data_IF_173314479430
#
_entry.id   IF_173314479430
#
_cell.length_a   1.000
_cell.length_b   1.000
_cell.length_c   1.000
_cell.angle_alpha   90.00
_cell.angle_beta   90.00
_cell.angle_gamma   90.00
#
_symmetry.space_group_name_H-M   'P 1'
#
loop_
_entity.id
_entity.type
_entity.pdbx_description
1 polymer ?
#
# COMPACT_ATOMS: atom_id res chain seq x y z
N UNK A 1 18.69 79.41 -24.17
CA UNK A 1 17.87 78.25 -24.09
C UNK A 1 18.57 77.00 -23.80
N UNK A 2 18.09 76.55 -22.94
CA UNK A 2 18.18 75.27 -22.04
C UNK A 2 18.43 74.32 -22.77
N UNK A 3 18.96 73.56 -22.63
CA UNK A 3 19.10 71.98 -22.89
C UNK A 3 18.35 71.22 -21.71
N UNK A 4 17.09 70.02 -22.18
CA UNK A 4 17.05 69.39 -20.98
C UNK A 4 17.33 68.00 -22.28
N UNK A 5 17.51 67.19 -21.79
CA UNK A 5 17.50 65.56 -22.65
C UNK A 5 18.68 64.80 -21.93
N UNK A 6 18.96 64.64 -20.78
CA UNK A 6 19.99 63.57 -20.60
C UNK A 6 19.61 62.57 -18.83
N UNK A 7 17.91 63.47 -18.33
CA UNK A 7 17.28 62.57 -17.26
C UNK A 7 16.03 61.85 -17.57
N UNK A 8 15.84 61.56 -18.85
CA UNK A 8 14.66 60.95 -19.53
C UNK A 8 15.20 59.28 -19.94
N UNK A 9 16.69 59.45 -20.60
CA UNK A 9 16.83 58.53 -21.00
C UNK A 9 17.32 57.09 -19.40
N UNK A 10 17.89 57.97 -18.82
CA UNK A 10 17.98 56.65 -17.19
C UNK A 10 16.84 56.75 -16.81
N UNK A 11 15.61 57.12 -16.54
CA UNK A 11 14.41 56.93 -15.95
C UNK A 11 13.74 55.64 -16.69
N UNK A 12 13.76 55.58 -18.41
CA UNK A 12 13.35 54.68 -18.99
C UNK A 12 14.27 53.21 -19.19
N UNK A 13 15.73 53.49 -18.71
CA UNK A 13 16.58 52.08 -18.61
C UNK A 13 16.01 51.58 -17.45
N UNK A 14 16.31 52.20 -16.23
CA UNK A 14 15.60 51.72 -14.18
C UNK A 14 14.49 51.56 -14.44
N UNK A 15 13.42 51.84 -15.41
CA UNK A 15 12.05 51.30 -15.78
C UNK A 15 11.99 49.80 -16.22
N UNK A 16 12.52 50.03 -17.34
CA UNK A 16 12.85 49.01 -18.28
C UNK A 16 13.57 47.81 -17.10
N UNK A 17 14.48 47.88 -16.30
CA UNK A 17 15.16 46.82 -15.29
C UNK A 17 13.94 46.98 -14.26
N UNK A 18 13.70 47.83 -13.70
CA UNK A 18 12.50 47.70 -12.57
C UNK A 18 11.55 46.65 -13.20
N UNK A 19 11.36 46.61 -14.05
CA UNK A 19 9.85 45.38 -15.34
C UNK A 19 10.78 44.33 -15.56
N UNK A 20 12.12 44.35 -15.70
CA UNK A 20 12.48 43.16 -15.73
C UNK A 20 12.82 42.57 -14.55
N UNK A 21 12.77 42.86 -14.05
CA UNK A 21 12.93 42.68 -12.16
C UNK A 21 11.93 42.03 -11.81
N UNK A 22 10.64 43.15 -12.19
CA UNK A 22 9.17 41.94 -11.70
C UNK A 22 8.96 41.59 -12.51
N UNK A 23 9.50 41.07 -13.97
CA UNK A 23 8.77 39.91 -15.01
C UNK A 23 9.99 38.80 -14.37
N UNK A 24 11.74 38.92 -13.52
CA UNK A 24 11.87 37.92 -13.05
C UNK A 24 11.22 37.66 -11.75
N UNK A 25 10.81 38.57 -11.07
CA UNK A 25 10.18 38.12 -9.63
C UNK A 25 9.04 37.33 -10.26
N UNK A 26 8.15 37.47 -10.92
CA UNK A 26 6.86 37.06 -11.57
C UNK A 26 7.29 35.85 -11.93
N UNK A 27 8.66 35.73 -12.70
CA UNK A 27 8.72 34.79 -13.12
C UNK A 27 9.15 33.26 -12.27
N UNK A 28 10.24 34.00 -10.80
CA UNK A 28 10.45 33.30 -9.82
C UNK A 28 9.27 32.91 -9.11
N UNK A 29 7.96 33.70 -9.11
CA UNK A 29 6.69 33.67 -8.05
C UNK A 29 5.68 32.11 -8.42
N UNK A 30 6.07 32.17 -10.22
CA UNK A 30 5.05 31.32 -10.52
C UNK A 30 6.32 29.94 -10.98
N UNK A 31 7.06 29.72 -10.45
CA UNK A 31 7.92 28.46 -10.49
C UNK A 31 6.30 27.97 -9.22
N UNK A 32 5.79 27.91 -9.32
CA UNK A 32 4.66 26.21 -8.69
C UNK A 32 5.41 25.51 -8.57
N UNK A 33 6.21 25.04 -6.99
CA UNK A 33 6.78 23.96 -6.80
C UNK A 33 6.45 22.83 -7.77
N UNK A 34 6.50 22.05 -8.34
CA UNK A 34 6.49 20.92 -9.82
C UNK A 34 6.53 19.67 -8.75
N UNK A 35 5.34 19.57 -8.55
CA UNK A 35 4.68 18.34 -7.59
C UNK A 35 4.33 17.14 -8.40
N UNK A 36 5.92 17.34 -9.26
CA UNK A 36 5.54 16.23 -10.60
C UNK A 36 6.13 15.41 -10.41
N UNK A 37 6.48 13.94 -10.00
CA UNK A 37 6.43 13.24 -10.18
C UNK A 37 7.24 12.90 -8.28
N UNK A 38 7.03 11.69 -7.48
CA UNK A 38 7.95 11.58 -6.36
C UNK A 38 9.69 12.12 -7.06
N UNK A 39 9.74 13.26 -7.06
CA UNK A 39 11.23 13.69 -6.68
C UNK A 39 11.84 12.78 -6.39
N UNK A 40 12.93 12.80 -6.89
CA UNK A 40 14.65 12.22 -6.42
C UNK A 40 15.29 12.68 -5.14
N UNK A 41 14.42 14.55 -4.83
CA UNK A 41 14.79 15.49 -3.81
C UNK A 41 14.59 15.10 -2.17
N UNK A 42 14.15 14.08 -1.74
CA UNK A 42 13.55 13.53 -0.49
C UNK A 42 14.51 12.29 -0.82
N UNK A 43 15.53 12.08 -1.57
CA UNK A 43 16.20 10.68 -1.40
C UNK A 43 17.12 10.97 -0.10
N UNK A 44 17.23 10.11 1.20
CA UNK A 44 17.51 10.08 2.48
C UNK A 44 19.02 9.63 2.20
N UNK A 45 20.37 10.36 2.00
CA UNK A 45 21.80 10.35 2.16
C UNK A 45 21.38 9.55 3.13
N UNK A 46 21.86 8.38 2.93
CA UNK A 46 22.06 7.35 4.43
C UNK A 46 23.69 8.42 4.48
N UNK A 47 23.77 8.97 5.18
CA UNK A 47 24.78 9.64 5.44
C UNK A 47 26.48 8.81 5.35
N UNK A 48 27.40 9.13 4.78
CA UNK A 48 28.59 8.23 4.46
C UNK A 48 29.13 8.96 5.83
N UNK A 49 28.62 7.81 6.72
CA UNK A 49 29.61 7.31 8.02
C UNK A 49 31.09 6.67 7.82
N UNK A 50 31.64 7.21 7.44
CA UNK A 50 33.55 6.69 7.41
C UNK A 50 33.51 5.44 6.88
N UNK A 51 33.78 5.09 5.86
CA UNK A 51 35.82 4.82 5.60
C UNK A 51 35.58 4.72 4.46
N UNK A 52 36.58 5.11 3.66
CA UNK A 52 37.27 5.26 2.07
C UNK A 52 38.56 4.31 2.11
N UNK A 53 37.58 3.25 3.00
CA UNK A 53 38.92 1.74 2.85
C UNK A 53 38.43 0.35 2.96
N UNK A 54 36.89 0.05 2.50
CA UNK A 54 36.54 -1.13 2.67
C UNK A 54 36.31 -1.34 0.96
N UNK A 55 36.90 -2.13 0.86
CA UNK A 55 36.74 -3.84 -0.60
C UNK A 55 35.52 -3.82 -0.71
N UNK A 56 35.20 -2.90 -2.54
CA UNK A 56 34.03 -3.09 -2.97
C UNK A 56 33.11 -4.13 -3.02
N UNK A 57 33.87 -5.62 -2.72
CA UNK A 57 33.22 -6.80 -3.00
C UNK A 57 32.88 -7.29 -1.40
N UNK A 58 33.23 -6.55 -0.40
CA UNK A 58 32.89 -6.93 1.14
C UNK A 58 31.77 -6.34 1.52
N UNK A 59 30.74 -7.10 2.41
CA UNK A 59 29.48 -6.84 2.87
C UNK A 59 30.56 -6.06 4.40
N UNK A 60 29.14 -5.14 4.63
CA UNK A 60 29.73 -4.26 5.67
C UNK A 60 29.27 -5.06 7.05
N UNK A 61 29.78 -4.95 8.10
CA UNK A 61 29.06 -5.48 9.33
C UNK A 61 27.54 -4.84 10.08
N UNK A 62 27.00 -5.66 10.12
CA UNK A 62 25.37 -5.32 10.56
C UNK A 62 25.38 -4.17 11.43
N UNK A 63 24.43 -3.11 11.46
CA UNK A 63 24.34 -2.07 12.47
C UNK A 63 22.59 -1.54 12.62
N UNK A 64 22.28 -1.71 13.68
CA UNK A 64 21.38 -1.26 14.38
C UNK A 64 20.59 0.46 13.76
N UNK A 65 21.99 0.95 14.00
CA UNK A 65 21.38 2.29 13.58
C UNK A 65 21.31 2.43 12.36
N UNK A 66 22.01 1.64 10.93
CA UNK A 66 21.70 1.46 9.77
C UNK A 66 20.50 0.83 9.68
N UNK A 67 20.11 -0.25 10.12
CA UNK A 67 18.54 -0.78 9.98
C UNK A 67 17.48 0.56 10.28
N UNK A 68 18.01 0.96 11.00
CA UNK A 68 16.46 1.96 11.49
C UNK A 68 16.74 3.13 10.43
N UNK A 69 17.79 3.65 9.56
CA UNK A 69 17.62 4.48 8.57
C UNK A 69 17.46 3.94 7.43
N UNK A 70 17.50 2.92 7.08
CA UNK A 70 16.50 2.03 5.86
C UNK A 70 15.14 1.68 6.47
N UNK A 71 14.89 1.68 7.70
CA UNK A 71 13.13 1.40 7.86
C UNK A 71 12.46 2.64 7.16
N UNK A 72 11.02 2.41 6.73
CA UNK A 72 10.48 2.89 6.22
C UNK A 72 9.46 1.85 4.84
N UNK A 73 10.57 2.06 3.76
CA UNK A 73 9.57 1.41 2.73
C UNK A 73 8.96 -0.27 2.62
N UNK A 74 9.36 -1.11 4.10
CA UNK A 74 9.25 -2.17 4.21
C UNK A 74 7.88 -2.19 4.94
N UNK A 75 8.10 -0.60 6.08
CA UNK A 75 6.31 -1.04 7.17
C UNK A 75 5.96 -0.31 6.07
N UNK A 76 5.72 0.51 5.19
CA UNK A 76 4.93 1.20 4.25
C UNK A 76 3.99 0.35 3.63
N UNK A 77 4.66 -0.39 2.91
CA UNK A 77 4.20 -2.09 2.43
C UNK A 77 3.44 -2.32 3.31
N UNK A 78 3.93 -2.48 4.59
CA UNK A 78 3.07 -3.51 5.40
C UNK A 78 1.75 -3.44 5.54
N UNK A 79 1.62 -1.84 6.00
CA UNK A 79 0.55 -1.06 5.95
C UNK A 79 -0.95 -1.43 4.73
N UNK A 80 -0.82 -1.71 3.71
CA UNK A 80 -1.11 -2.02 2.64
C UNK A 80 -1.66 -3.41 2.94
N UNK A 81 -0.72 -4.05 3.67
CA UNK A 81 -1.74 -5.30 3.93
C UNK A 81 -2.66 -5.32 5.51
N UNK A 82 -3.38 -3.99 5.44
CA UNK A 82 -4.02 -3.88 6.59
C UNK A 82 -5.05 -3.00 6.75
N UNK A 83 -5.23 -2.79 5.35
CA UNK A 83 -5.95 -1.98 4.57
C UNK A 83 -7.75 -2.63 4.65
N UNK A 84 -8.75 -1.62 4.38
CA UNK A 84 -10.23 -2.15 4.70
C UNK A 84 -10.31 -3.28 4.23
N UNK A 85 -9.95 -4.12 2.59
CA UNK A 85 -9.98 -4.79 2.04
C UNK A 85 -9.35 -6.13 2.13
N UNK A 86 -7.92 -6.33 3.24
CA UNK A 86 -7.66 -7.23 3.22
C UNK A 86 -8.43 -7.60 5.03
N UNK A 87 -8.66 -6.70 5.70
CA UNK A 87 -9.81 -6.82 7.14
C UNK A 87 -10.51 -7.50 7.10
N UNK A 88 -11.52 -6.85 5.80
CA UNK A 88 -12.98 -7.74 5.92
C UNK A 88 -13.03 -8.76 4.65
N UNK A 89 -11.99 -9.15 4.27
CA UNK A 89 -11.57 -10.84 3.51
C UNK A 89 -11.39 -11.79 4.91
N UNK A 90 -10.49 -11.14 6.13
CA UNK A 90 -9.75 -12.17 6.67
C UNK A 90 -10.77 -12.25 7.61
N UNK A 91 -11.62 -11.00 7.93
CA UNK A 91 -13.20 -11.44 9.05
C UNK A 91 -13.62 -12.44 8.20
N UNK A 92 -13.99 -11.87 7.28
CA UNK A 92 -15.13 -13.10 6.64
C UNK A 92 -14.59 -14.72 6.03
N UNK A 93 -13.41 -14.67 5.91
CA UNK A 93 -12.50 -15.41 6.06
C UNK A 93 -12.69 -16.82 7.09
N UNK A 94 -12.41 -16.18 8.30
CA UNK A 94 -12.83 -16.59 9.57
C UNK A 94 -14.52 -16.95 9.80
N UNK A 95 -15.32 -16.17 9.52
CA UNK A 95 -16.09 -16.10 9.88
C UNK A 95 -16.97 -17.30 9.21
N UNK A 96 -16.66 -17.51 7.83
CA UNK A 96 -17.37 -18.62 6.99
C UNK A 96 -16.58 -19.72 6.75
N UNK A 97 -15.10 -19.63 6.88
CA UNK A 97 -14.36 -20.79 6.80
C UNK A 97 -13.62 -21.47 8.31
N UNK A 98 -14.14 -20.30 9.33
CA UNK A 98 -13.27 -20.98 10.78
C UNK A 98 -12.14 -20.86 10.39
N UNK A 99 -11.08 -21.94 11.35
CA UNK A 99 -10.21 -21.95 11.09
C UNK A 99 -9.19 -22.80 9.83
N UNK A 100 -9.92 -22.98 9.28
CA UNK A 100 -9.78 -23.92 7.81
C UNK A 100 -8.61 -23.59 6.97
N UNK A 101 -8.97 -21.63 6.66
CA UNK A 101 -8.18 -21.24 6.00
C UNK A 101 -6.58 -20.31 6.35
N UNK A 102 -6.21 -20.68 7.56
CA UNK A 102 -5.23 -20.20 8.12
C UNK A 102 -3.85 -20.73 8.12
N UNK A 103 -4.08 -21.83 6.93
CA UNK A 103 -2.74 -22.22 6.78
C UNK A 103 -2.47 -21.59 5.32
N UNK A 104 -3.63 -21.17 4.63
CA UNK A 104 -3.69 -20.12 3.40
C UNK A 104 -3.06 -18.77 3.73
N UNK A 105 -3.80 -18.36 4.35
CA UNK A 105 -3.55 -17.39 4.99
C UNK A 105 -1.89 -17.05 5.27
N UNK A 106 -1.30 -17.97 6.03
CA UNK A 106 -0.17 -18.28 6.62
C UNK A 106 0.97 -18.64 5.09
N UNK A 107 0.68 -19.28 3.86
CA UNK A 107 1.35 -19.55 2.68
C UNK A 107 1.20 -17.89 2.23
N UNK A 108 0.25 -17.41 1.73
CA UNK A 108 -0.04 -15.98 1.08
C UNK A 108 1.08 -15.45 1.67
N UNK A 109 0.55 -14.88 2.91
CA UNK A 109 1.82 -14.21 3.66
C UNK A 109 2.98 -14.57 3.38
N UNK A 110 3.49 -15.41 3.34
CA UNK A 110 5.01 -16.08 3.39
C UNK A 110 5.32 -15.63 1.74
N UNK A 111 4.42 -15.83 1.03
CA UNK A 111 4.54 -16.20 -0.24
C UNK A 111 4.53 -14.66 -0.64
N UNK A 112 4.04 -13.86 -0.24
CA UNK A 112 3.76 -12.28 -0.11
C UNK A 112 4.86 -11.65 -0.09
N UNK A 113 5.54 -12.39 1.17
CA UNK A 113 7.04 -11.89 1.87
C UNK A 113 8.08 -11.89 0.71
N UNK A 114 8.11 -13.32 -0.12
CA UNK A 114 9.30 -14.00 -1.30
C UNK A 114 8.88 -12.63 -2.78
N UNK A 115 7.44 -12.71 -2.75
CA UNK A 115 7.08 -11.05 -3.81
C UNK A 115 7.99 -10.38 -3.89
N UNK A 116 7.56 -9.51 -2.34
CA UNK A 116 7.81 -8.61 -2.10
C UNK A 116 9.31 -8.10 -1.79
N UNK A 117 10.13 -9.63 -1.43
CA UNK A 117 12.20 -9.19 -1.41
C UNK A 117 12.34 -9.77 -3.06
N UNK A 118 11.96 -9.88 -3.50
CA UNK A 118 11.56 -10.18 -5.33
C UNK A 118 11.96 -8.71 -5.89
N UNK A 119 10.75 -8.17 -5.29
CA UNK A 119 10.57 -6.57 -6.20
C UNK A 119 11.73 -5.73 -5.85
N UNK A 120 12.11 -5.93 -4.33
CA UNK A 120 12.68 -4.92 -3.53
C UNK A 120 14.35 -5.02 -4.12
N UNK A 121 14.71 -6.38 -4.40
CA UNK A 121 15.98 -6.90 -5.38
C UNK A 121 16.13 -5.85 -6.46
N UNK A 122 14.83 -6.34 -7.44
CA UNK A 122 14.74 -5.76 -8.63
C UNK A 122 15.70 -4.18 -8.68
N UNK A 123 15.00 -3.68 -7.86
CA UNK A 123 14.58 -2.20 -7.40
C UNK A 123 16.07 -1.53 -6.92
N UNK A 124 17.12 -2.39 -6.53
CA UNK A 124 18.29 -2.42 -5.58
C UNK A 124 18.91 -2.54 -6.98
N UNK A 125 19.15 -3.95 -6.87
CA UNK A 125 19.79 -4.44 -7.95
C UNK A 125 20.24 -3.45 -9.73
N UNK A 126 19.09 -2.95 -10.06
CA UNK A 126 18.96 -2.49 -10.92
C UNK A 126 19.17 -1.04 -11.31
N UNK A 127 18.39 -0.56 -9.79
CA UNK A 127 18.31 1.38 -9.67
C UNK A 127 17.43 1.56 -10.50
N UNK A 128 16.41 0.56 -10.73
CA UNK A 128 15.34 1.12 -12.05
C UNK A 128 14.15 0.31 -11.09
N UNK A 129 12.69 0.83 -11.42
CA UNK A 129 11.30 0.06 -10.67
C UNK A 129 11.04 -1.35 -12.01
N UNK A 130 10.12 -1.92 -11.21
CA UNK A 130 9.29 -2.46 -12.27
C UNK A 130 9.04 -2.72 -13.24
N UNK A 131 8.08 -1.15 -13.10
CA UNK A 131 7.32 -1.24 -14.36
C UNK A 131 8.23 -0.06 -15.69
N UNK A 132 9.27 0.35 -15.43
CA UNK A 132 9.97 0.91 -16.62
C UNK A 132 11.11 -0.46 -17.22
N UNK A 133 11.00 -1.53 -16.07
CA UNK A 133 12.10 -2.51 -16.36
C UNK A 133 11.06 -3.24 -17.35
N UNK A 134 9.56 -3.57 -17.48
CA UNK A 134 8.55 -4.03 -18.07
C UNK A 134 8.32 -3.16 -19.43
N UNK A 135 8.33 -1.62 -19.44
CA UNK A 135 8.36 -1.16 -20.80
C UNK A 135 9.51 -1.23 -21.67
N UNK A 136 10.84 -1.33 -21.31
CA UNK A 136 11.98 -1.75 -22.56
C UNK A 136 11.97 -3.14 -22.34
N UNK A 137 11.53 -4.38 -21.93
CA UNK A 137 11.83 -5.51 -22.06
C UNK A 137 10.69 -5.82 -22.92
N UNK A 138 9.34 -5.85 -22.75
CA UNK A 138 7.94 -6.01 -23.42
C UNK A 138 7.30 -4.90 -24.53
N UNK A 139 6.87 -5.71 -25.76
CA UNK A 139 6.58 -4.91 -26.49
C UNK A 139 5.41 -4.19 -26.70
N UNK A 140 4.89 -2.81 -27.16
CA UNK A 140 4.54 -1.74 -26.93
C UNK A 140 2.51 -2.62 -26.19
N UNK A 141 2.03 -3.37 -27.08
CA UNK A 141 0.90 -3.82 -26.57
C UNK A 141 0.90 -4.87 -25.70
N UNK A 142 1.63 -5.65 -25.36
CA UNK A 142 2.06 -6.16 -24.03
C UNK A 142 2.30 -5.20 -22.82
N UNK A 143 3.06 -4.11 -22.89
CA UNK A 143 3.30 -3.40 -22.20
C UNK A 143 2.29 -2.32 -21.66
N UNK A 144 1.36 -2.05 -22.43
CA UNK A 144 -0.01 -1.55 -22.66
C UNK A 144 -1.56 -2.51 -21.60
N UNK A 145 -1.18 -3.44 -22.02
CA UNK A 145 -2.01 -4.97 -20.98
C UNK A 145 -1.57 -4.63 -19.72
N UNK A 146 -0.56 -4.61 -19.51
CA UNK A 146 0.45 -4.82 -18.43
C UNK A 146 0.11 -3.63 -17.52
N UNK A 147 0.10 -2.46 -18.91
CA UNK A 147 -0.26 -0.96 -17.62
C UNK A 147 -1.99 -0.88 -17.59
N UNK A 148 -2.73 -1.68 -18.31
CA UNK A 148 -4.13 -1.31 -18.05
C UNK A 148 -4.20 -2.71 -16.73
N UNK A 149 -4.12 -3.33 -16.81
CA UNK A 149 -4.56 -4.42 -15.57
C UNK A 149 -3.86 -4.12 -14.50
N UNK A 150 -2.72 -3.06 -14.28
CA UNK A 150 -2.31 -2.75 -12.93
C UNK A 150 -2.94 -1.49 -12.89
N UNK A 151 -3.27 -0.83 -13.43
CA UNK A 151 -4.50 0.33 -13.39
C UNK A 151 -5.72 -0.25 -12.52
N UNK A 152 -5.72 -1.05 -13.38
CA UNK A 152 -7.96 -1.99 -12.72
C UNK A 152 -7.38 -2.51 -11.45
N UNK A 153 -5.95 -3.03 -11.01
CA UNK A 153 -6.03 -3.79 -9.74
C UNK A 153 -6.07 -2.22 -8.87
N UNK A 154 -5.52 -1.21 -9.29
CA UNK A 154 -5.05 -0.28 -8.29
C UNK A 154 -6.57 0.08 -7.92
N UNK A 155 -7.36 0.51 -9.29
CA UNK A 155 -8.63 1.46 -9.03
C UNK A 155 -9.57 0.36 -8.21
N UNK A 156 -9.37 -1.06 -8.17
CA UNK A 156 -9.89 -1.92 -7.35
C UNK A 156 -9.58 -1.32 -5.78
N UNK A 157 -8.63 -1.43 -5.61
CA UNK A 157 -8.11 -1.59 -4.37
C UNK A 157 -8.73 -0.06 -3.67
N UNK A 158 -8.62 1.21 -4.93
CA UNK A 158 -9.08 2.35 -3.80
C UNK A 158 -10.94 2.12 -4.06
N UNK A 159 -11.45 1.51 -4.56
CA UNK A 159 -12.71 1.14 -4.26
C UNK A 159 -12.79 0.23 -3.00
N UNK A 160 -12.12 -0.61 -2.73
CA UNK A 160 -12.34 -1.18 -1.16
C UNK A 160 -11.97 0.50 -0.03
N UNK A 161 -11.02 0.89 -0.70
CA UNK A 161 -10.97 1.81 0.20
C UNK A 161 -11.60 2.75 0.94
N UNK A 162 -12.52 3.60 -0.26
CA UNK A 162 -13.70 4.61 -0.73
C UNK A 162 -14.46 3.68 0.84
N UNK A 163 -15.04 2.32 0.12
CA UNK A 163 -15.46 2.03 1.04
C UNK A 163 -15.90 1.47 2.79
N UNK A 164 -14.15 0.97 2.97
CA UNK A 164 -13.40 1.37 4.06
C UNK A 164 -13.84 2.53 4.93
N UNK A 165 -13.74 3.52 4.47
CA UNK A 165 -13.24 4.75 5.17
C UNK A 165 -15.01 5.31 5.32
N UNK A 166 -15.18 5.45 4.44
CA UNK A 166 -16.81 5.42 4.27
C UNK A 166 -17.90 4.87 5.29
N UNK A 167 -17.32 3.40 5.16
CA UNK A 167 -18.38 2.29 6.45
C UNK A 167 -17.17 2.82 8.19
N UNK A 168 -16.17 3.39 8.13
CA UNK A 168 -15.63 4.14 9.76
C UNK A 168 -16.16 5.18 9.54
N UNK A 169 -16.64 5.99 8.91
CA UNK A 169 -17.44 7.42 8.95
C UNK A 169 -18.50 7.38 9.94
N UNK A 170 -19.11 6.31 8.98
CA UNK A 170 -20.56 5.63 9.71
C UNK A 170 -20.90 4.85 10.99
N UNK A 171 -19.78 4.23 11.18
CA UNK A 171 -19.30 3.60 12.84
C UNK A 171 -19.17 4.43 13.50
N UNK A 172 -18.35 5.91 13.40
CA UNK A 172 -17.52 7.30 14.18
C UNK A 172 -18.75 7.99 14.01
N UNK A 173 -20.13 7.68 13.49
CA UNK A 173 -21.34 8.82 14.03
C UNK A 173 -22.50 8.16 14.04
N UNK A 174 -22.00 6.61 15.09
CA UNK A 174 -23.30 6.30 15.09
C UNK A 174 -24.46 5.95 14.29
N UNK A 175 -23.92 5.38 12.95
CA UNK A 175 -24.99 5.51 11.96
C UNK A 175 -25.96 6.85 11.49
N UNK A 176 -25.45 7.93 12.31
CA UNK A 176 -26.22 9.33 11.76
C UNK A 176 -26.15 9.71 10.32
N UNK A 177 -24.45 9.58 9.72
CA UNK A 177 -24.50 9.56 8.72
C UNK A 177 -24.20 8.22 7.79
N UNK A 178 -24.93 8.74 6.46
CA UNK A 178 -25.25 7.15 5.79
C UNK A 178 -24.69 6.92 5.08
N UNK A 179 -24.47 5.67 4.41
CA UNK A 179 -22.89 5.31 4.06
C UNK A 179 -22.69 6.37 2.36
N UNK A 180 -23.66 6.40 1.82
CA UNK A 180 -23.69 7.25 0.27
C UNK A 180 -22.69 8.80 0.90
N UNK A 181 -22.95 9.59 2.20
CA UNK A 181 -22.50 10.97 2.39
C UNK A 181 -21.19 10.47 3.01
N UNK A 182 -20.95 9.00 3.93
CA UNK A 182 -19.75 8.54 3.87
C UNK A 182 -18.75 9.03 2.55
N UNK A 183 -19.45 8.01 1.80
CA UNK A 183 -18.53 8.01 0.41
C UNK A 183 -18.07 9.47 -0.16
N UNK A 184 -19.19 10.17 -0.20
CA UNK A 184 -19.23 11.90 -0.43
C UNK A 184 -17.67 12.62 0.45
N UNK A 185 -17.75 12.34 1.41
CA UNK A 185 -16.81 12.58 2.45
C UNK A 185 -15.60 12.71 2.18
N UNK A 186 -14.98 10.87 1.46
CA UNK A 186 -14.38 10.24 1.40
C UNK A 186 -13.88 10.54 -0.08
N UNK A 187 -14.75 11.64 -0.69
CA UNK A 187 -14.40 12.12 -2.25
C UNK A 187 -13.74 13.75 -1.71
N UNK A 188 -13.51 14.31 -0.30
CA UNK A 188 -13.75 15.63 0.10
C UNK A 188 -11.80 15.36 0.85
N UNK A 189 -12.09 13.52 1.59
CA UNK A 189 -10.91 13.54 2.43
C UNK A 189 -9.99 13.53 1.29
N UNK A 190 -9.62 13.16 0.28
CA UNK A 190 -8.86 13.07 -1.05
C UNK A 190 -7.79 14.42 -0.97
N UNK A 191 -8.36 15.54 -1.01
CA UNK A 191 -8.01 17.02 -1.00
C UNK A 191 -7.75 17.02 0.29
N UNK A 192 -8.17 16.78 1.44
CA UNK A 192 -7.38 17.20 2.83
C UNK A 192 -6.15 15.98 2.98
N UNK A 193 -6.09 15.25 2.49
CA UNK A 193 -4.63 14.15 2.59
C UNK A 193 -4.11 14.92 1.84
N UNK A 194 -4.27 15.42 0.27
CA UNK A 194 -3.17 15.81 -0.16
C UNK A 194 -2.69 17.24 0.11
N UNK A 195 -3.59 17.83 1.05
CA UNK A 195 -3.35 19.18 1.85
C UNK A 195 -2.43 18.77 3.08
N UNK A 196 -2.92 17.57 3.87
CA UNK A 196 -1.77 17.16 4.91
C UNK A 196 -0.71 16.42 4.03
N UNK A 197 -0.34 16.11 3.12
CA UNK A 197 0.71 15.68 2.81
C UNK A 197 2.14 16.64 2.74
N UNK A 198 1.65 17.69 2.15
CA UNK A 198 2.51 18.96 2.06
C UNK A 198 3.39 19.23 3.85
N UNK A 199 2.47 18.81 4.70
CA UNK A 199 2.72 18.49 6.08
C UNK A 199 4.15 17.89 7.01
N UNK A 200 4.00 17.00 5.52
CA UNK A 200 5.49 15.79 5.31
C UNK A 200 5.21 14.59 6.05
N UNK A 201 5.35 13.89 4.93
CA UNK A 201 4.97 12.16 4.55
C UNK A 201 4.87 10.95 5.84
N UNK A 202 6.40 11.70 5.99
CA UNK A 202 6.97 10.68 7.05
C UNK A 202 6.33 11.07 8.44
N UNK A 203 5.73 12.12 8.82
CA UNK A 203 4.70 12.44 10.30
C UNK A 203 3.79 11.61 10.20
N UNK A 204 2.83 11.69 9.00
CA UNK A 204 1.76 10.83 8.50
C UNK A 204 2.20 9.71 8.68
N UNK A 205 2.79 8.85 8.18
CA UNK A 205 2.84 7.31 8.23
C UNK A 205 3.36 7.29 9.25
N UNK A 206 3.82 7.69 10.37
CA UNK A 206 4.19 7.56 12.02
C UNK A 206 2.79 7.53 12.63
N UNK A 207 1.86 8.82 12.39
CA UNK A 207 0.25 8.94 13.29
C UNK A 207 -0.25 7.79 12.48
N UNK A 208 -0.26 7.43 11.49
CA UNK A 208 -1.30 6.28 11.06
C UNK A 208 -0.44 4.51 11.92
N UNK A 209 0.65 4.28 11.33
CA UNK A 209 1.19 3.63 12.15
C UNK A 209 0.98 3.46 13.64
N UNK A 210 0.87 4.62 14.01
CA UNK A 210 0.47 4.51 16.00
C UNK A 210 -1.25 4.06 16.18
N UNK A 211 -2.00 4.63 14.96
CA UNK A 211 -3.67 4.09 15.16
C UNK A 211 -3.59 2.84 14.64
N UNK A 212 -3.11 2.34 13.76
CA UNK A 212 -3.09 0.79 13.24
C UNK A 212 -2.45 -0.25 14.31
N UNK A 213 -0.91 0.52 15.20
CA UNK A 213 -0.71 -0.37 15.82
C UNK A 213 -1.72 -0.75 17.60
N UNK A 214 -2.25 0.51 17.68
CA UNK A 214 -3.49 0.53 18.99
C UNK A 214 -4.57 -0.72 18.58
N UNK A 215 -4.87 -0.66 17.15
CA UNK A 215 -6.08 -1.46 16.20
C UNK A 215 -5.45 -3.27 16.59
N UNK A 216 -4.20 -2.95 16.39
CA UNK A 216 -3.55 -4.07 16.41
C UNK A 216 -3.56 -5.32 17.28
N UNK A 217 -3.05 -4.06 18.54
CA UNK A 217 -2.95 -4.58 20.35
C UNK A 217 -4.23 -4.91 20.47
N UNK A 218 -5.34 -4.04 20.28
CA UNK A 218 -6.59 -4.01 20.67
C UNK A 218 -7.01 -5.83 20.30
N UNK A 219 -6.74 -5.81 19.12
CA UNK A 219 -7.40 -7.54 18.32
C UNK A 219 -6.44 -9.13 19.23
N UNK A 220 -5.15 -8.23 19.39
CA UNK A 220 -4.54 -9.54 20.33
C UNK A 220 -4.57 -9.45 21.68
N UNK A 221 -5.40 -8.57 22.17
CA UNK A 221 -6.00 -8.69 23.43
C UNK A 221 -7.26 -9.45 23.52
N UNK A 222 -8.02 -9.16 22.44
CA UNK A 222 -9.40 -9.80 22.40
C UNK A 222 -9.15 -11.68 21.63
N UNK A 223 -7.76 -11.54 20.97
CA UNK A 223 -7.88 -13.06 21.20
C UNK A 223 -6.93 -13.74 22.04
N UNK A 224 -6.47 -13.22 22.93
CA UNK A 224 -6.42 -13.88 24.34
C UNK A 224 -6.94 -13.60 25.32
N UNK A 225 -8.15 -12.79 24.85
CA UNK A 225 -9.64 -12.91 25.92
C UNK A 225 -10.58 -14.29 25.37
N UNK A 226 -10.78 -14.11 23.86
CA UNK A 226 -11.23 -15.24 23.39
C UNK A 226 -10.87 -16.85 23.44
N UNK A 227 -9.79 -17.16 24.16
CA UNK A 227 -9.23 -18.02 24.39
C UNK A 227 -9.93 -19.53 23.57
N UNK A 228 -9.20 -18.93 22.15
CA UNK A 228 -9.32 -19.96 21.00
C UNK A 228 -8.49 -21.42 21.57
N UNK A 229 -8.89 -22.71 20.90
CA UNK A 229 -8.69 -24.18 21.15
C UNK A 229 -7.21 -23.73 20.25
N UNK A 230 -5.97 -23.73 21.49
CA UNK A 230 -4.50 -24.13 20.45
C UNK A 230 -4.16 -24.99 19.65
N UNK A 231 -5.43 -26.10 19.76
CA UNK A 231 -5.03 -27.66 18.98
C UNK A 231 -5.66 -26.96 17.72
N UNK A 232 -6.69 -26.53 17.60
CA UNK A 232 -7.66 -26.38 16.31
C UNK A 232 -6.71 -24.97 15.65
N UNK A 233 -6.35 -24.36 16.04
CA UNK A 233 -5.46 -22.78 15.26
C UNK A 233 -4.15 -23.66 14.71
N UNK A 234 -3.69 -24.45 15.91
CA UNK A 234 -2.36 -25.21 15.20
C UNK A 234 -2.42 -25.91 14.22
N UNK A 235 -3.43 -26.82 13.69
CA UNK A 235 -4.43 -27.49 13.02
C UNK A 235 -4.71 -27.07 11.92
N UNK A 236 -5.40 -25.89 12.33
CA UNK A 236 -5.44 -24.59 10.71
C UNK A 236 -4.33 -24.32 10.25
N UNK A 237 -3.51 -24.04 10.65
CA UNK A 237 -1.79 -23.19 10.42
C UNK A 237 -1.08 -24.02 9.59
N UNK A 238 -1.18 -25.49 10.18
CA UNK A 238 -0.39 -26.15 9.51
C UNK A 238 -1.21 -27.25 8.21
N UNK A 239 -2.98 -27.73 8.80
CA UNK A 239 -3.18 -28.82 7.90
C UNK A 239 -3.77 -28.17 6.71
N UNK A 240 -3.59 -28.44 4.84
CA UNK A 240 -4.17 -28.16 4.40
C UNK A 240 -6.28 -28.57 3.89
N UNK A 241 -6.64 -27.85 4.39
CA UNK A 241 -8.40 -28.71 4.56
C UNK A 241 -9.02 -27.30 3.77
N UNK A 242 -9.06 -27.66 2.49
CA UNK A 242 -9.94 -26.76 1.57
C UNK A 242 -11.64 -27.93 1.37
N UNK A 243 -12.31 -27.33 1.46
CA UNK A 243 -14.07 -27.85 1.22
C UNK A 243 -14.30 -26.86 -0.41
N UNK A 244 -15.48 -27.39 -0.72
CA UNK A 244 -15.78 -26.82 -2.39
C UNK A 244 -16.71 -25.59 -1.81
N UNK A 245 -16.94 -25.43 -0.69
CA UNK A 245 -18.20 -24.32 -0.22
C UNK A 245 -17.18 -23.36 0.07
N UNK A 246 -15.43 -23.46 0.59
CA UNK A 246 -14.49 -22.31 0.60
C UNK A 246 -13.63 -21.73 -0.17
N UNK A 247 -14.12 -22.52 -1.34
CA UNK A 247 -12.91 -22.43 -2.72
C UNK A 247 -12.62 -20.36 -3.18
N UNK A 248 -14.34 -19.76 -2.99
CA UNK A 248 -14.46 -18.24 -3.10
C UNK A 248 -13.76 -17.73 -2.09
N UNK A 249 -13.78 -17.87 -1.08
CA UNK A 249 -12.99 -17.37 0.43
C UNK A 249 -11.83 -17.68 -0.10
N UNK A 250 -11.09 -18.87 -0.02
CA UNK A 250 -9.88 -19.28 -0.39
C UNK A 250 -8.69 -18.11 -1.76
N UNK A 251 -9.78 -17.84 -2.52
CA UNK A 251 -9.17 -16.76 -3.71
C UNK A 251 -9.38 -15.64 -3.15
N UNK A 252 -10.21 -15.20 -2.47
CA UNK A 252 -10.01 -13.90 -1.92
C UNK A 252 -8.98 -13.44 -0.91
N UNK A 253 -8.89 -14.60 0.01
CA UNK A 253 -7.52 -14.52 0.59
C UNK A 253 -6.51 -14.55 0.38
N UNK A 254 -6.29 -15.16 -1.09
CA UNK A 254 -5.05 -15.21 -1.71
C UNK A 254 -5.06 -13.18 -2.21
N UNK A 255 -5.78 -13.22 -2.77
CA UNK A 255 -6.05 -11.91 -3.41
C UNK A 255 -5.97 -10.80 -2.56
N UNK A 256 -6.26 -10.55 -1.36
CA UNK A 256 -6.11 -9.37 -0.25
C UNK A 256 -5.13 -9.83 0.11
N UNK A 257 -4.49 -10.69 0.55
CA UNK A 257 -2.51 -10.84 1.16
C UNK A 257 -1.61 -9.97 -0.11
N UNK A 258 -1.98 -10.95 -1.43
CA UNK A 258 -0.73 -10.53 -2.47
C UNK A 258 -1.66 -9.57 -3.40
N UNK A 259 -1.36 -8.22 -3.29
CA UNK A 259 -1.79 -6.91 -3.91
C UNK A 259 -0.42 -6.88 -5.17
N UNK A 260 -1.16 -6.70 -6.61
CA UNK A 260 -0.23 -6.46 -7.56
C UNK A 260 0.34 -5.40 -7.32
N UNK A 261 -0.43 -4.10 -6.95
CA UNK A 261 0.22 -3.05 -7.45
C UNK A 261 1.44 -2.69 -6.48
N UNK A 262 1.44 -3.50 -5.10
CA UNK A 262 2.39 -3.51 -4.10
C UNK A 262 3.49 -3.81 -4.95
N UNK A 263 3.67 -4.93 -5.36
CA UNK A 263 4.53 -5.05 -6.26
C UNK A 263 5.33 -4.22 -7.10
N UNK A 264 5.05 -3.30 -7.53
CA UNK A 264 5.32 -2.02 -8.33
C UNK A 264 5.92 -1.22 -7.78
N UNK A 265 5.02 -0.76 -6.26
CA UNK A 265 5.51 0.19 -5.73
C UNK A 265 6.41 -0.03 -4.76
N UNK A 266 6.53 -1.25 -4.16
CA UNK A 266 8.15 -1.43 -2.94
C UNK A 266 9.16 -1.85 -4.21
N UNK A 267 9.31 -1.93 -5.54
CA UNK A 267 10.28 -2.00 -6.02
C UNK A 267 11.17 -0.80 -6.33
N UNK A 268 10.11 0.36 -6.34
CA UNK A 268 10.06 1.97 -6.17
C UNK A 268 10.57 2.71 -4.92
N UNK A 269 9.45 2.48 -4.02
CA UNK A 269 10.56 2.72 -3.05
C UNK A 269 11.63 2.62 -2.34
N UNK A 270 12.48 1.13 -2.70
CA UNK A 270 13.95 0.95 -2.07
C UNK A 270 14.46 2.06 -3.29
N UNK A 271 14.45 2.54 -4.12
CA UNK A 271 15.07 3.33 -4.77
C UNK A 271 15.03 4.82 -3.93
N UNK A 272 14.04 4.96 -2.84
CA UNK A 272 14.29 6.44 -1.80
C UNK A 272 15.53 6.32 -1.35
N UNK A 273 16.69 5.72 -1.37
CA UNK A 273 18.03 5.43 -0.79
C UNK A 273 19.04 5.16 -1.89
N UNK A 274 19.37 5.97 -1.52
CA UNK A 274 20.43 6.35 -2.74
C UNK A 274 21.61 4.65 -2.37
N UNK A 275 21.71 4.00 -3.26
CA UNK A 275 22.43 3.02 -3.92
C UNK A 275 23.43 2.76 -5.08
N UNK A 276 24.80 3.06 -4.60
CA UNK A 276 25.27 2.59 -5.53
C UNK A 276 25.34 0.97 -6.52
N UNK A 277 24.74 1.05 -7.55
CA UNK A 277 24.21 -0.98 -8.51
C UNK A 277 26.03 -1.39 -8.74
N UNK A 278 27.13 -0.36 -8.96
CA UNK A 278 28.24 -0.57 -9.20
C UNK A 278 28.75 -1.27 -7.72
N UNK A 279 28.86 -0.48 -6.76
CA UNK A 279 29.20 -1.82 -5.67
C UNK A 279 28.64 -2.57 -5.38
N UNK A 280 28.76 -4.17 -5.33
CA UNK A 280 28.44 -5.27 -5.23
C UNK A 280 28.11 -5.44 -3.58
N UNK A 281 29.24 -5.12 -2.60
CA UNK A 281 29.37 -5.33 -1.28
C UNK A 281 27.88 -3.91 -0.53
N UNK A 282 27.56 -3.58 -1.03
CA UNK A 282 26.28 -1.95 -1.03
C UNK A 282 25.33 -2.68 -1.72
N UNK A 283 25.16 -3.33 -2.30
CA UNK A 283 23.78 -3.93 -3.26
C UNK A 283 23.15 -4.78 -2.07
N UNK A 284 24.19 -5.83 -1.48
CA UNK A 284 24.02 -6.81 -1.02
C UNK A 284 23.86 -6.52 0.34
N UNK A 285 24.20 -5.30 1.07
CA UNK A 285 24.07 -4.88 2.53
C UNK A 285 22.50 -4.76 2.23
N UNK A 286 22.20 -3.45 1.47
CA UNK A 286 21.00 -2.97 1.10
C UNK A 286 19.82 -4.08 1.10
N UNK A 287 20.18 -5.27 0.41
CA UNK A 287 19.26 -6.29 -0.13
C UNK A 287 19.25 -7.20 1.07
N UNK A 288 20.11 -7.18 2.24
CA UNK A 288 20.12 -7.98 3.87
C UNK A 288 18.99 -6.97 4.81
N UNK A 289 19.28 -5.74 4.57
CA UNK A 289 18.74 -4.86 5.79
C UNK A 289 17.10 -4.64 5.15
N UNK A 290 16.52 -4.56 3.61
CA UNK A 290 15.18 -4.99 3.56
C UNK A 290 14.99 -5.92 3.38
N UNK A 291 15.63 -7.15 3.52
CA UNK A 291 15.06 -8.57 3.83
C UNK A 291 14.42 -8.44 5.53
N UNK A 292 15.25 -8.16 6.19
CA UNK A 292 15.19 -7.67 7.85
C UNK A 292 13.71 -7.36 8.21
N UNK A 293 13.59 -6.04 7.30
CA UNK A 293 12.41 -5.19 7.73
C UNK A 293 11.36 -5.48 7.20
N UNK A 294 11.37 -6.20 5.57
CA UNK A 294 10.38 -6.27 4.92
C UNK A 294 9.51 -7.13 6.10
N UNK A 295 10.65 -8.45 6.45
CA UNK A 295 10.18 -9.75 7.10
C UNK A 295 9.54 -9.52 8.43
N UNK A 296 9.85 -8.63 9.10
CA UNK A 296 9.43 -7.88 10.44
C UNK A 296 8.01 -7.13 10.27
N UNK A 297 7.46 -6.36 9.42
CA UNK A 297 7.38 -5.32 9.31
C UNK A 297 5.81 -6.42 8.47
N UNK A 298 6.11 -7.24 7.46
CA UNK A 298 4.94 -8.32 7.32
C UNK A 298 4.75 -9.18 8.48
N UNK A 299 5.71 -9.58 9.44
CA UNK A 299 5.26 -10.36 10.36
C UNK A 299 4.26 -10.47 11.55
N UNK A 300 4.02 -8.85 11.45
CA UNK A 300 3.78 -7.93 12.43
C UNK A 300 1.71 -7.83 11.55
N UNK A 301 2.32 -7.47 10.32
CA UNK A 301 0.81 -7.75 9.41
C UNK A 301 0.00 -8.99 9.66
N UNK A 302 0.83 -9.89 9.21
CA UNK A 302 0.48 -11.47 9.61
C UNK A 302 -0.35 -12.10 11.03
N UNK A 303 0.46 -11.08 12.02
CA UNK A 303 -0.17 -11.54 13.15
C UNK A 303 -1.62 -10.70 13.43
N UNK A 304 -1.64 -9.81 12.98
CA UNK A 304 -2.99 -8.68 13.42
C UNK A 304 -4.05 -9.46 12.50
N UNK A 305 -3.52 -10.24 11.23
CA UNK A 305 -4.69 -10.67 10.04
C UNK A 305 -5.09 -11.67 10.78
N UNK A 306 -4.25 -12.83 11.61
CA UNK A 306 -4.24 -14.07 12.22
C UNK A 306 -5.26 -13.79 13.43
N UNK A 307 -5.01 -12.61 14.40
CA UNK A 307 -5.93 -12.32 15.37
C UNK A 307 -7.31 -11.98 15.07
N UNK A 308 -7.34 -10.99 13.80
CA UNK A 308 -8.71 -10.96 13.34
C UNK A 308 -9.05 -11.85 12.69
N UNK A 309 -8.83 -12.87 11.97
CA UNK A 309 -9.61 -14.10 11.55
C UNK A 309 -10.06 -14.87 12.71
N UNK A 310 -9.15 -14.73 13.38
CA UNK A 310 -9.75 -16.07 14.86
C UNK A 310 -10.49 -15.42 15.62
N UNK A 311 -10.58 -14.36 15.99
CA UNK A 311 -12.07 -13.98 16.79
C UNK A 311 -13.19 -13.58 16.14
N UNK A 312 -12.99 -13.49 14.66
CA UNK A 312 -14.13 -13.99 14.31
C UNK A 312 -15.15 -15.59 13.53
N UNK A 313 -13.93 -15.65 13.21
CA UNK A 313 -13.97 -17.89 13.24
C UNK A 313 -14.28 -17.93 14.76
N UNK A 314 -14.08 -17.56 15.84
CA UNK A 314 -14.60 -18.21 16.71
C UNK A 314 -16.06 -17.82 17.38
N UNK A 315 -16.10 -16.17 17.17
CA UNK A 315 -17.87 -15.31 16.99
C UNK A 315 -18.63 -16.00 15.94
N UNK A 316 -18.68 -16.22 14.72
CA UNK A 316 -19.46 -16.31 13.89
C UNK A 316 -19.05 -17.99 13.10
N UNK A 317 -18.29 -18.75 13.26
CA UNK A 317 -18.19 -19.96 12.70
C UNK A 317 -18.98 -21.00 13.05
N UNK A 318 -20.26 -21.37 11.85
CA UNK A 318 -21.39 -22.48 12.29
C UNK A 318 -22.66 -21.96 12.67
N UNK A 319 -22.45 -20.40 12.56
CA UNK A 319 -23.55 -19.78 12.91
C UNK A 319 -24.54 -18.90 11.40
N UNK A 320 -25.71 -19.01 11.25
CA UNK A 320 -26.42 -18.26 10.07
C UNK A 320 -26.00 -16.79 9.81
N UNK A 321 -25.56 -16.29 10.62
CA UNK A 321 -24.98 -14.89 10.79
C UNK A 321 -23.31 -14.96 9.96
N UNK A 322 -22.87 -15.71 9.87
CA UNK A 322 -21.73 -16.15 8.92
C UNK A 322 -21.14 -15.35 7.78
N UNK A 323 -22.51 -15.30 7.14
CA UNK A 323 -22.54 -15.13 5.41
C UNK A 323 -22.91 -12.95 5.61
N UNK A 324 -23.48 -12.87 6.50
CA UNK A 324 -23.70 -11.56 6.71
C UNK A 324 -22.48 -10.36 7.33
N UNK A 325 -21.38 -10.66 7.52
CA UNK A 325 -20.53 -10.71 8.13
C UNK A 325 -19.59 -9.54 7.13
N UNK A 326 -20.03 -8.15 7.47
CA UNK A 326 -19.12 -6.96 6.75
C UNK A 326 -18.32 -6.04 7.75
N UNK A 327 -17.76 -5.06 7.42
CA UNK A 327 -16.97 -3.91 8.74
C UNK A 327 -17.71 -3.54 9.66
N UNK A 328 -19.15 -2.89 9.26
CA UNK A 328 -20.42 -2.52 10.07
C UNK A 328 -20.63 -3.27 11.30
N UNK A 329 -21.09 -4.56 11.11
CA UNK A 329 -21.51 -5.75 11.87
C UNK A 329 -20.57 -5.91 12.65
N UNK A 330 -19.42 -6.18 12.14
CA UNK A 330 -17.99 -6.81 12.86
C UNK A 330 -17.61 -5.79 14.11
N UNK A 331 -17.75 -4.00 13.69
CA UNK A 331 -17.69 -3.15 14.79
C UNK A 331 -18.70 -3.72 15.85
N UNK A 332 -19.89 -3.37 15.72
CA UNK A 332 -21.14 -3.42 16.52
C UNK A 332 -20.62 -5.02 17.57
N UNK A 333 -19.84 -6.00 16.58
CA UNK A 333 -19.90 -7.54 17.44
C UNK A 333 -19.21 -7.09 18.92
N UNK A 334 -17.94 -6.44 17.96
CA UNK A 334 -16.80 -6.32 18.73
C UNK A 334 -16.88 -5.37 19.97
N UNK A 335 -17.81 -4.47 19.98
CA UNK A 335 -18.40 -3.51 21.29
C UNK A 335 -19.49 -4.46 22.10
N UNK A 336 -20.18 -5.31 21.44
CA UNK A 336 -21.10 -6.45 22.52
C UNK A 336 -20.01 -6.92 23.31
N UNK A 337 -19.31 -7.66 22.48
CA UNK A 337 -18.57 -8.45 23.43
C UNK A 337 -17.50 -8.37 23.74
N UNK A 338 -16.60 -7.43 24.24
CA UNK A 338 -15.31 -7.19 24.74
C UNK A 338 -15.64 -5.55 25.11
N UNK A 339 -16.19 -5.10 24.68
CA UNK A 339 -16.52 -3.62 25.15
C UNK A 339 -17.22 -3.24 26.43
N UNK A 340 -17.32 -2.34 27.15
CA UNK A 340 -17.39 -1.99 28.15
C UNK A 340 -16.20 -1.48 29.44
N UNK A 341 -14.83 -1.33 28.15
CA UNK A 341 -13.80 -0.62 29.31
C UNK A 341 -13.75 0.74 29.14
N UNK A 342 -12.78 1.97 29.41
CA UNK A 342 -12.67 3.34 29.50
C UNK A 342 -12.82 3.61 27.98
N UNK A 343 -12.51 3.10 26.94
CA UNK A 343 -12.80 3.50 25.63
C UNK A 343 -13.29 2.12 25.03
N UNK A 344 -14.50 2.48 24.05
CA UNK A 344 -15.35 1.76 23.39
C UNK A 344 -14.57 1.31 22.20
N UNK A 345 -14.51 -0.31 21.79
CA UNK A 345 -13.99 -0.84 21.11
C UNK A 345 -14.56 -0.15 19.83
N UNK A 346 -15.61 0.00 19.62
CA UNK A 346 -16.24 0.28 18.84
C UNK A 346 -15.67 1.48 17.90
N UNK A 347 -14.81 2.47 18.47
CA UNK A 347 -14.46 3.67 18.63
C UNK A 347 -12.40 3.45 18.01
N UNK A 348 -12.35 2.59 18.83
CA UNK A 348 -10.85 1.56 18.12
C UNK A 348 -10.96 1.43 16.63
N UNK A 349 -12.23 0.50 16.39
CA UNK A 349 -12.67 -0.17 15.15
C UNK A 349 -12.47 0.66 14.18
N UNK A 350 -13.39 1.92 14.62
CA UNK A 350 -14.08 2.91 13.42
C UNK A 350 -12.45 3.98 13.18
N UNK A 351 -11.77 4.40 14.11
CA UNK A 351 -10.62 5.05 13.84
C UNK A 351 -9.91 4.14 12.93
N UNK A 352 -9.58 2.85 13.63
CA UNK A 352 -8.26 2.18 13.07
C UNK A 352 -8.60 1.70 11.14
N UNK A 353 -9.87 1.34 11.08
CA UNK A 353 -10.37 1.64 9.66
C UNK A 353 -9.91 2.79 9.01
N UNK A 354 -10.58 3.76 9.50
CA UNK A 354 -9.96 5.17 8.64
C UNK A 354 -8.42 5.34 8.76
N UNK A 355 -7.90 5.24 9.66
CA UNK A 355 -6.25 5.64 9.73
C UNK A 355 -5.84 4.45 8.09
N UNK A 356 -5.98 2.69 8.19
CA UNK A 356 -5.63 1.67 7.31
C UNK A 356 -6.50 2.66 6.39
N UNK A 357 -7.56 2.99 5.69
CA UNK A 357 -8.33 3.51 4.42
C UNK A 357 -7.79 4.96 4.37
N UNK A 358 -6.58 5.49 5.00
CA UNK A 358 -5.94 7.13 4.35
C UNK A 358 -4.33 6.36 3.96
N UNK A 359 -3.97 5.52 4.85
CA UNK A 359 -2.65 5.17 4.48
C UNK A 359 -2.47 4.09 3.56
N UNK A 360 -3.76 3.66 2.79
CA UNK A 360 -3.93 2.84 1.91
C UNK A 360 -4.07 3.76 0.47
N UNK A 361 -4.49 5.17 0.27
CA UNK A 361 -4.51 6.00 -0.28
C UNK A 361 -3.18 6.65 -0.48
N UNK A 362 -2.81 6.98 -0.06
CA UNK A 362 -0.95 7.05 0.06
C UNK A 362 -0.57 6.25 -0.82
N UNK A 363 -0.46 5.07 -0.52
CA UNK A 363 0.23 3.76 -0.94
C UNK A 363 -0.14 3.72 -2.78
N UNK A 364 -1.26 3.62 -2.73
CA UNK A 364 -2.00 4.01 -4.11
C UNK A 364 -1.78 4.92 -4.82
N UNK A 365 -1.51 5.99 -4.36
CA UNK A 365 -1.12 7.27 -5.35
C UNK A 365 0.08 7.35 -5.77
N UNK A 366 1.24 6.86 -4.77
CA UNK A 366 2.17 6.48 -5.03
C UNK A 366 2.41 5.21 -6.24
N UNK A 367 1.61 3.96 -5.96
CA UNK A 367 1.98 2.91 -7.06
C UNK A 367 1.75 3.28 -8.39
N UNK A 368 0.25 4.17 -8.25
CA UNK A 368 -0.32 4.79 -9.72
C UNK A 368 0.70 5.40 -10.40
N UNK A 369 1.52 6.46 -9.93
CA UNK A 369 2.90 7.20 -10.34
C UNK A 369 3.81 6.35 -10.82
N UNK A 370 4.10 5.40 -9.69
CA UNK A 370 5.25 4.78 -10.30
C UNK A 370 4.47 3.60 -11.72
N UNK A 371 3.81 3.36 -11.58
CA UNK A 371 2.92 2.68 -12.62
C UNK A 371 2.76 3.89 -13.96
N UNK A 372 2.26 4.76 -13.72
CA UNK A 372 2.16 5.58 -15.10
C UNK A 372 3.33 5.82 -15.12
N UNK A 373 4.02 6.21 -14.72
CA UNK A 373 5.91 7.00 -15.07
C UNK A 373 6.45 6.09 -15.54
N UNK A 374 6.24 4.75 -15.27
CA UNK A 374 7.37 3.69 -15.56
C UNK A 374 6.68 2.72 -16.55
N UNK A 375 5.47 2.88 -17.19
CA UNK A 375 4.72 2.21 -17.99
C UNK A 375 4.57 2.58 -19.32
N UNK A 376 4.07 4.42 -18.84
CA UNK A 376 3.62 5.13 -20.17
C UNK A 376 4.55 6.60 -20.08
N UNK A 377 5.69 6.91 -19.57
CA UNK A 377 6.13 7.93 -19.08
C UNK A 377 5.66 9.16 -19.06
N UNK A 378 4.61 9.05 -18.35
CA UNK A 378 3.47 10.41 -18.23
C UNK A 378 3.52 10.52 -17.08
N UNK A 379 4.16 11.72 -16.77
CA UNK A 379 4.40 12.64 -15.26
C UNK A 379 3.13 13.23 -14.97
N UNK A 380 2.25 12.78 -14.56
CA UNK A 380 0.95 13.81 -13.99
C UNK A 380 1.39 14.31 -12.37
N UNK A 381 0.51 15.28 -11.90
CA UNK A 381 0.70 15.81 -10.81
C UNK A 381 0.40 14.92 -9.82
N UNK A 382 0.69 14.93 -8.05
CA UNK A 382 0.28 14.00 -7.59
C UNK A 382 -1.54 14.12 -7.36
N UNK A 383 -2.06 15.44 -6.91
CA UNK A 383 -3.42 15.55 -6.85
C UNK A 383 -4.00 15.54 -8.47
N UNK A 384 -3.78 15.48 -8.86
CA UNK A 384 -4.32 15.29 -10.75
C UNK A 384 -4.95 13.98 -11.00
N UNK A 385 -3.65 13.11 -10.31
CA UNK A 385 -3.91 11.78 -10.09
C UNK A 385 -4.67 11.02 -9.66
N UNK A 386 -4.47 11.37 -7.88
CA UNK A 386 -5.53 10.57 -6.95
C UNK A 386 -7.01 10.96 -7.58
N UNK A 387 -6.97 12.50 -7.94
CA UNK A 387 -8.18 12.69 -8.31
C UNK A 387 -9.05 11.96 -9.27
N UNK A 388 -8.21 11.62 -10.47
CA UNK A 388 -8.65 10.75 -11.05
C UNK A 388 -8.91 9.85 -10.75
N UNK A 389 -8.02 8.32 -9.95
CA UNK A 389 -8.30 7.67 -9.91
C UNK A 389 -9.89 7.34 -8.86
N UNK A 390 -9.64 8.38 -7.86
CA UNK A 390 -10.58 8.59 -6.81
C UNK A 390 -12.39 8.55 -7.26
N UNK A 391 -12.00 9.58 -8.63
CA UNK A 391 -13.42 9.57 -9.52
C UNK A 391 -13.85 8.26 -9.74
N UNK A 392 -13.15 7.76 -10.45
CA UNK A 392 -13.19 6.18 -10.93
C UNK A 392 -13.55 5.21 -10.22
N UNK A 393 -13.00 5.37 -8.68
CA UNK A 393 -13.24 4.79 -7.28
C UNK A 393 -14.87 4.81 -6.84
N UNK A 394 -15.15 6.39 -6.97
CA UNK A 394 -16.44 6.86 -6.08
C UNK A 394 -17.43 6.82 -7.00
N UNK A 395 -17.26 6.61 -8.42
CA UNK A 395 -18.35 6.42 -9.41
C UNK A 395 -19.34 5.41 -8.94
N UNK A 396 -18.57 4.07 -9.34
CA UNK A 396 -19.25 2.59 -8.89
C UNK A 396 -20.02 3.12 -7.48
N UNK A 397 -19.31 2.91 -6.72
CA UNK A 397 -19.53 3.22 -5.71
C UNK A 397 -20.33 3.62 -4.87
N UNK A 398 -20.50 5.02 -5.56
CA UNK A 398 -21.82 6.00 -5.61
C UNK A 398 -23.28 5.03 -5.87
N UNK A 399 -22.88 4.27 -7.45
CA UNK A 399 -24.10 3.70 -7.88
C UNK A 399 -24.40 2.76 -7.10
N UNK A 400 -23.62 1.93 -6.38
CA UNK A 400 -23.54 0.36 -5.99
C UNK A 400 -24.64 1.14 -4.29
N UNK A 401 -24.15 2.61 -3.81
CA UNK A 401 -24.57 2.34 -2.50
C UNK A 401 -26.26 3.22 -2.92
N UNK A 402 -26.65 4.02 -4.11
CA UNK A 402 -27.86 4.25 -4.02
C UNK A 402 -28.77 3.40 -4.84
N UNK A 403 -28.19 2.43 -5.47
CA UNK A 403 -29.53 1.28 -6.67
C UNK A 403 -29.18 0.15 -5.39
N UNK A 404 -28.30 -0.16 -5.03
CA UNK A 404 -28.81 -1.25 -3.82
C UNK A 404 -29.05 -0.67 -2.10
N UNK A 405 -30.29 -0.34 -2.74
CA UNK A 405 -30.58 0.97 -1.77
C UNK A 405 -30.61 0.37 -0.32
N UNK A 406 -29.57 0.78 0.64
CA UNK A 406 -29.20 0.73 1.96
C UNK A 406 -28.74 -0.78 2.25
N UNK A 407 -28.66 -1.67 1.73
CA UNK A 407 -28.12 -2.87 2.46
C UNK A 407 -26.49 -3.18 2.45
N UNK A 408 -26.25 -3.17 3.49
CA UNK A 408 -24.61 -2.97 3.65
C UNK A 408 -23.74 -4.61 3.05
N UNK A 409 -24.84 -5.45 2.87
CA UNK A 409 -24.32 -6.95 2.48
C UNK A 409 -24.83 -6.75 0.89
N UNK A 410 -24.88 -5.81 0.02
CA UNK A 410 -24.37 -5.62 -0.91
C UNK A 410 -23.28 -4.91 -1.72
N UNK A 411 -22.49 -4.19 -0.52
CA UNK A 411 -20.82 -3.44 -0.66
C UNK A 411 -20.14 -4.67 -0.18
N UNK A 412 -20.24 -5.67 0.85
CA UNK A 412 -19.54 -6.89 1.21
C UNK A 412 -19.42 -7.96 -0.03
N UNK A 413 -20.75 -7.87 -0.78
CA UNK A 413 -20.40 -8.91 -2.06
C UNK A 413 -19.39 -8.32 -3.14
N UNK A 414 -19.66 -6.83 -2.83
CA UNK A 414 -18.69 -5.75 -4.36
C UNK A 414 -17.04 -6.14 -3.57
N UNK A 415 -17.37 -5.79 -2.09
CA UNK A 415 -15.70 -6.16 -1.63
C UNK A 415 -14.99 -7.04 -2.14
N UNK A 416 -15.80 -8.69 -1.62
CA UNK A 416 -15.62 -10.32 -1.84
C UNK A 416 -14.85 -10.09 -3.53
N UNK A 417 -15.85 -9.48 -4.48
CA UNK A 417 -15.31 -9.53 -5.90
C UNK A 417 -14.33 -9.16 -6.07
N UNK A 418 -13.77 -7.17 -5.54
CA UNK A 418 -12.56 -7.24 -5.62
C UNK A 418 -11.53 -7.97 -5.75
N UNK A 419 -11.89 -8.27 -3.98
CA UNK A 419 -10.76 -9.14 -3.58
C UNK A 419 -10.45 -10.50 -4.50
N UNK A 420 -11.34 -11.20 -5.07
CA UNK A 420 -11.16 -12.06 -6.96
C UNK A 420 -10.76 -11.42 -7.75
N UNK A 421 -11.00 -10.10 -7.89
CA UNK A 421 -10.58 -9.04 -9.32
C UNK A 421 -8.93 -8.87 -8.64
N UNK A 422 -8.20 -8.92 -7.30
CA UNK A 422 -7.24 -8.84 -7.14
C UNK A 422 -6.32 -10.33 -7.74
N UNK A 423 -7.03 -11.35 -6.91
CA UNK A 423 -5.99 -12.62 -7.35
C UNK A 423 -5.98 -12.37 -8.53
N UNK A 424 -7.00 -12.48 -9.61
CA UNK A 424 -6.85 -12.37 -11.31
C UNK A 424 -5.94 -11.46 -11.72
N UNK A 425 -5.27 -11.03 -10.71
CA UNK A 425 -4.29 -9.39 -11.02
C UNK A 425 -2.91 -10.04 -11.30
N UNK A 426 -2.92 -11.25 -10.05
CA UNK A 426 -1.56 -11.67 -9.35
C UNK A 426 -0.51 -11.93 -10.07
N UNK A 427 -0.59 -12.83 -11.80
CA UNK A 427 -0.11 -13.30 -12.70
C UNK A 427 0.47 -12.09 -13.86
N UNK A 428 -0.41 -10.92 -13.66
CA UNK A 428 0.21 -10.24 -14.59
C UNK A 428 1.31 -9.25 -13.81
N UNK A 429 1.63 -9.37 -12.52
CA UNK A 429 2.39 -8.31 -11.73
C UNK A 429 3.46 -9.00 -11.52
N UNK A 430 3.38 -10.61 -11.05
CA UNK A 430 4.54 -11.77 -10.51
C UNK A 430 4.90 -12.17 -12.21
N UNK A 431 4.32 -12.42 -13.25
CA UNK A 431 5.13 -12.84 -14.63
C UNK A 431 6.39 -12.56 -15.18
N UNK A 432 6.34 -11.08 -14.95
CA UNK A 432 6.79 -10.23 -15.27
C UNK A 432 8.35 -10.01 -14.49
N UNK A 433 7.54 -10.21 -12.66
CA UNK A 433 8.57 -9.68 -11.84
C UNK A 433 9.94 -11.21 -11.77
N UNK A 434 9.42 -12.30 -12.26
CA UNK A 434 9.56 -13.09 -12.00
C UNK A 434 10.89 -13.68 -13.51
N UNK A 435 10.01 -13.41 -14.34
CA UNK A 435 11.39 -12.89 -15.72
C UNK A 435 12.55 -12.56 -15.37
N UNK A 436 12.14 -11.20 -15.16
CA UNK A 436 13.45 -10.01 -14.94
C UNK A 436 14.12 -10.41 -13.64
N UNK A 437 13.83 -10.74 -13.02
CA UNK A 437 14.48 -11.40 -11.97
C UNK A 437 15.55 -12.19 -12.43
N UNK A 438 15.08 -13.05 -13.17
CA UNK A 438 15.92 -14.29 -13.48
C UNK A 438 16.94 -14.06 -14.79
N UNK A 439 16.71 -12.67 -15.24
CA UNK A 439 17.76 -12.42 -16.51
C UNK A 439 18.56 -12.19 -16.29
N UNK A 440 19.92 -12.75 -16.34
CA UNK A 440 21.21 -12.59 -16.52
C UNK A 440 21.55 -11.19 -16.46
N UNK A 441 21.31 -10.87 -17.63
CA UNK A 441 21.60 -9.47 -18.48
C UNK A 441 21.44 -8.13 -17.49
N UNK A 442 20.47 -8.41 -16.96
CA UNK A 442 20.11 -7.17 -16.26
C UNK A 442 20.44 -6.83 -14.52
N UNK A 443 19.80 -8.97 -14.10
CA UNK A 443 20.31 -8.93 -12.25
C UNK A 443 22.09 -8.85 -12.19
N UNK A 444 22.72 -9.15 -13.46
CA UNK A 444 24.25 -10.00 -13.47
C UNK A 444 24.29 -10.90 -12.30
N UNK A 445 25.08 -10.40 -10.72
CA UNK A 445 25.64 -11.05 -9.93
C UNK A 445 24.47 -11.63 -8.84
N UNK A 446 23.65 -10.62 -8.71
CA UNK A 446 22.39 -10.90 -8.57
C UNK A 446 21.23 -11.59 -8.65
N UNK A 447 21.47 -12.27 -9.78
CA UNK A 447 20.70 -13.41 -10.08
C UNK A 447 19.92 -14.50 -9.41
N UNK A 448 18.67 -14.85 -9.31
CA UNK A 448 18.32 -15.66 -8.66
C UNK A 448 18.29 -16.90 -8.88
N UNK A 449 18.80 -18.11 -8.30
CA UNK A 449 19.33 -19.21 -8.86
C UNK A 449 17.74 -19.90 -8.85
N UNK A 450 18.05 -21.35 -9.67
CA UNK A 450 16.42 -21.88 -10.21
C UNK A 450 15.82 -22.94 -8.48
N UNK A 451 16.14 -22.77 -7.67
CA UNK A 451 15.10 -23.23 -7.08
C UNK A 451 14.47 -22.26 -6.04
N UNK A 452 14.61 -20.57 -6.17
CA UNK A 452 14.04 -19.94 -6.16
C UNK A 452 12.64 -19.82 -7.04
N UNK A 453 13.20 -19.82 -8.03
CA UNK A 453 12.22 -19.20 -9.45
C UNK A 453 11.01 -20.68 -9.70
N UNK A 454 12.32 -21.94 -9.38
CA UNK A 454 10.93 -22.97 -9.55
C UNK A 454 9.95 -22.87 -8.23
N UNK A 455 10.06 -22.89 -7.20
CA UNK A 455 9.50 -22.84 -5.63
C UNK A 455 8.19 -21.26 -5.72
N UNK A 456 8.81 -20.55 -7.04
CA UNK A 456 7.88 -19.41 -7.83
C UNK A 456 6.70 -20.09 -8.67
N UNK A 457 6.97 -20.59 -9.46
CA UNK A 457 6.48 -21.35 -10.34
C UNK A 457 5.47 -21.97 -10.42
N UNK A 458 5.85 -23.40 -9.35
CA UNK A 458 5.37 -24.70 -8.62
C UNK A 458 4.02 -24.78 -7.99
N UNK A 459 3.59 -23.78 -7.40
CA UNK A 459 2.97 -23.31 -6.47
C UNK A 459 1.61 -22.50 -6.56
#
# INVERSE_FOLDING_TARGET
MSAPSREEGSKEEEKDEEANRLLEEAGAVSSSEEDVAYEAGEKILVADFDFDTVDDATVPPFSWKKLWLFTGPGFLMSIAFLDPGNLEGDLQSGAIAGYSLLWLLMWATVMGLLIQLLSARVGVATGRHLAELCRDEYPHWARLVLWFMAELALIGADIQEVIGSAIAIQILSRGFLPLWVGVLITASDCFFFLFLENYGVRKLEAAFAVLISIMGLSFAWMFADARPNRQELLMGILVPRLSSKTIRQAVGVVGCVIMPHNVFLHSALVQSRKIDPNKKGRVQEALNYYSIESSAALSVSFMINLFVTTVFAKGFYGTKQAKDIGLVNAGQYLEEKYGGGVFPILYIWGIGLLAAGQSSTITGTYAGQFIMGGFLNLRLKKWMRALITRSFAIVPTIIVAIVFNRSEASLDILNEWLNVLQSMQIPFALIPLLTLVSKEQLMGTFRVGPVLEISSFLK
#
